data_IF_881970015776
#
_entry.id   IF_881970015776
#
_cell.length_a   1.000
_cell.length_b   1.000
_cell.length_c   1.000
_cell.angle_alpha   90.00
_cell.angle_beta   90.00
_cell.angle_gamma   90.00
#
_symmetry.space_group_name_H-M   'P 1'
#
loop_
_entity.id
_entity.type
_entity.pdbx_description
1 polymer ?
#
# COMPACT_ATOMS: atom_id res chain seq x y z
N UNK A 1 -0.32 -11.02 -3.44
CA UNK A 1 -0.79 -10.32 -4.08
C UNK A 1 -0.61 -9.91 -5.77
N UNK A 2 -1.59 -9.84 -6.00
CA UNK A 2 -1.92 -10.20 -7.92
C UNK A 2 -2.14 -8.31 -8.65
N UNK A 3 -1.24 -7.98 -8.98
CA UNK A 3 -1.69 -7.65 -10.21
C UNK A 3 -1.99 -7.90 -11.61
N UNK A 4 -2.21 -7.32 -12.36
CA UNK A 4 -2.83 -7.70 -14.19
C UNK A 4 -1.92 -8.59 -14.49
N UNK A 5 -0.29 -9.17 -14.34
CA UNK A 5 0.38 -10.05 -15.21
C UNK A 5 1.35 -10.72 -14.45
N UNK A 6 1.10 -10.26 -12.99
CA UNK A 6 2.05 -10.57 -11.98
C UNK A 6 1.53 -11.26 -10.12
N UNK A 7 1.83 -11.83 -9.67
CA UNK A 7 1.21 -11.65 -8.19
C UNK A 7 2.87 -12.08 -7.76
N UNK A 8 2.33 -12.28 -6.43
CA UNK A 8 3.60 -12.03 -5.15
C UNK A 8 3.23 -12.37 -4.07
N UNK A 9 3.70 -13.53 -3.03
CA UNK A 9 3.32 -13.59 -2.18
C UNK A 9 4.24 -12.98 -0.71
N UNK A 10 3.48 -12.18 -0.02
CA UNK A 10 4.29 -11.24 0.81
C UNK A 10 3.91 -11.75 2.41
N UNK A 11 4.71 -11.51 3.50
CA UNK A 11 4.53 -11.62 4.81
C UNK A 11 4.10 -9.89 5.02
N UNK A 12 2.86 -9.32 5.62
CA UNK A 12 1.96 -8.20 5.48
C UNK A 12 2.10 -8.19 7.62
N UNK A 13 2.10 -6.66 7.43
CA UNK A 13 1.86 -6.68 9.20
C UNK A 13 0.28 -6.34 9.42
N UNK A 14 -0.20 -6.91 9.73
CA UNK A 14 -1.86 -6.33 10.38
C UNK A 14 -1.30 -5.73 11.45
N UNK A 15 -1.72 -4.15 11.48
CA UNK A 15 -1.70 -3.42 12.31
C UNK A 15 -3.12 -2.46 12.24
N UNK A 16 -3.62 -2.90 13.65
CA UNK A 16 -5.18 -2.07 13.83
C UNK A 16 -4.78 -0.07 14.10
N UNK A 17 -3.59 0.31 14.20
CA UNK A 17 -3.02 1.49 14.67
C UNK A 17 -3.25 2.43 13.25
N UNK A 18 -3.10 1.75 12.21
CA UNK A 18 -3.11 2.36 11.22
C UNK A 18 -4.72 2.19 10.31
N UNK A 19 -4.68 3.61 9.64
CA UNK A 19 -5.94 3.78 9.23
C UNK A 19 -6.47 4.01 7.67
N UNK A 20 -5.53 3.30 7.17
CA UNK A 20 -5.30 2.96 5.71
C UNK A 20 -4.45 1.78 5.44
N UNK A 21 -4.23 0.81 4.48
CA UNK A 21 -3.68 -0.38 4.12
C UNK A 21 -2.62 1.01 3.27
N UNK A 22 -1.05 0.39 3.27
CA UNK A 22 0.04 1.10 2.50
C UNK A 22 0.88 -0.19 2.08
N UNK A 23 1.51 0.23 1.65
CA UNK A 23 2.21 -0.58 0.18
C UNK A 23 4.01 0.57 0.56
N UNK A 24 4.76 -0.25 0.81
CA UNK A 24 6.18 0.09 0.88
C UNK A 24 6.75 0.80 -0.42
N UNK A 25 7.57 1.54 -0.55
CA UNK A 25 8.12 2.05 -2.17
C UNK A 25 9.17 1.14 -2.30
N UNK A 26 9.71 0.82 -1.79
CA UNK A 26 10.56 -0.60 -2.44
C UNK A 26 10.04 -1.93 -3.26
N UNK A 27 9.02 -1.92 -2.53
CA UNK A 27 7.93 -2.99 -3.40
C UNK A 27 7.45 -2.83 -4.09
N UNK A 28 6.52 -1.60 -5.07
CA UNK A 28 6.47 -1.03 -5.96
C UNK A 28 7.08 -1.07 -7.18
N UNK A 29 8.91 -0.26 -6.30
CA UNK A 29 9.53 -0.29 -7.81
C UNK A 29 10.08 -1.69 -7.96
N UNK A 30 10.16 -2.81 -7.14
CA UNK A 30 11.00 -3.87 -7.64
C UNK A 30 9.88 -4.74 -8.29
N UNK A 31 8.72 -4.72 -7.91
CA UNK A 31 8.18 -5.74 -8.54
C UNK A 31 7.43 -4.92 -9.77
N UNK A 32 7.71 -3.53 -9.59
CA UNK A 32 7.12 -2.67 -11.21
C UNK A 32 5.37 -2.42 -11.00
N UNK A 33 4.68 -2.25 -9.91
CA UNK A 33 3.56 -1.94 -9.69
C UNK A 33 2.85 -0.96 -10.11
N UNK A 34 2.18 -1.01 -11.56
CA UNK A 34 1.69 0.03 -11.57
C UNK A 34 0.60 1.18 -10.37
N UNK A 35 1.11 2.61 -10.33
CA UNK A 35 0.37 3.48 -9.34
C UNK A 35 -0.30 4.65 -9.97
N UNK A 36 -1.40 5.06 -9.57
CA UNK A 36 -1.98 6.34 -9.84
C UNK A 36 -1.55 7.50 -9.14
N UNK A 37 -1.08 8.42 -9.71
CA UNK A 37 -1.02 9.80 -8.89
C UNK A 37 -2.33 10.33 -8.38
N UNK A 38 -2.34 10.65 -7.18
CA UNK A 38 -3.75 11.33 -6.76
C UNK A 38 -3.33 12.73 -7.45
N UNK A 39 -4.49 13.51 -7.35
CA UNK A 39 -4.58 14.89 -7.04
C UNK A 39 -3.79 15.54 -6.54
N UNK A 40 -3.86 15.40 -5.28
CA UNK A 40 -3.10 16.10 -4.08
C UNK A 40 -3.03 15.15 -3.11
N UNK A 41 -1.53 15.11 -2.76
CA UNK A 41 -0.91 14.28 -1.69
C UNK A 41 -1.38 14.52 -0.53
N UNK A 42 -1.47 13.20 0.25
CA UNK A 42 -1.99 13.05 1.99
C UNK A 42 -1.17 13.06 3.07
N UNK A 43 -1.11 14.20 3.72
CA UNK A 43 -0.20 14.20 4.52
C UNK A 43 -0.28 12.52 5.63
N UNK A 44 0.51 12.21 6.07
CA UNK A 44 0.84 10.86 6.98
C UNK A 44 0.76 11.62 8.05
N UNK A 45 0.65 11.02 9.45
CA UNK A 45 1.44 11.55 10.28
C UNK A 45 1.51 10.06 11.55
N UNK A 46 2.71 10.23 12.11
CA UNK A 46 2.62 8.99 13.06
C UNK A 46 2.17 8.69 14.45
N UNK A 47 1.97 7.82 15.40
CA UNK A 47 0.73 7.64 16.57
C UNK A 47 1.32 8.84 17.24
N UNK A 48 2.34 9.40 17.47
CA UNK A 48 2.87 10.57 17.87
C UNK A 48 2.80 11.90 17.72
N UNK A 49 1.68 11.98 16.42
CA UNK A 49 1.65 13.03 15.85
C UNK A 49 2.25 13.99 14.81
N UNK A 50 3.79 13.31 15.07
CA UNK A 50 5.04 13.95 14.01
C UNK A 50 4.90 13.42 12.67
N UNK A 51 5.10 14.17 11.74
CA UNK A 51 5.02 13.78 10.39
C UNK A 51 5.80 12.64 10.21
N UNK A 52 5.45 11.64 8.94
CA UNK A 52 6.03 10.42 8.62
C UNK A 52 7.57 11.21 7.71
N UNK A 53 8.14 10.48 7.96
CA UNK A 53 9.69 10.59 7.75
C UNK A 53 9.79 9.92 6.16
N UNK A 54 8.68 9.30 5.43
CA UNK A 54 8.99 9.15 4.45
C UNK A 54 8.09 9.51 3.34
N UNK A 55 7.61 10.69 4.16
CA UNK A 55 6.70 11.84 3.74
C UNK A 55 5.09 11.36 3.24
N UNK A 56 4.47 12.62 2.61
CA UNK A 56 3.37 12.26 1.93
C UNK A 56 2.78 10.87 1.02
N UNK A 57 1.73 10.14 1.12
CA UNK A 57 1.14 9.76 0.01
C UNK A 57 0.92 10.57 -0.59
N UNK A 58 1.83 10.09 -2.34
CA UNK A 58 1.21 11.08 -3.49
C UNK A 58 0.71 9.84 -4.14
N UNK A 59 0.75 8.66 -4.33
CA UNK A 59 0.49 7.19 -5.49
C UNK A 59 -0.95 6.59 -4.91
N UNK A 60 -1.68 5.83 -5.23
CA UNK A 60 -2.46 4.78 -4.92
C UNK A 60 -2.11 3.25 -6.35
N UNK A 61 -2.18 1.99 -5.38
CA UNK A 61 -2.24 0.62 -5.99
C UNK A 61 -3.31 0.39 -5.89
N UNK A 62 -3.75 -0.07 -6.83
CA UNK A 62 -4.78 -1.37 -7.17
C UNK A 62 -4.57 -2.63 -7.28
N UNK A 63 -4.76 -3.56 -6.43
CA UNK A 63 -4.01 -4.85 -6.27
C UNK A 63 -5.37 -5.71 -5.99
N UNK A 64 -4.78 -6.95 -6.78
CA UNK A 64 -6.00 -8.33 -5.96
C UNK A 64 -5.28 -8.89 -4.48
N UNK A 65 -5.46 -8.82 -3.26
CA UNK A 65 -4.99 -9.35 -2.11
C UNK A 65 -5.69 -10.74 -1.60
N UNK A 66 -5.25 -11.63 -1.57
CA UNK A 66 -5.91 -13.21 -1.21
C UNK A 66 -5.18 -13.58 0.52
N UNK A 67 -6.02 -14.06 0.96
CA UNK A 67 -5.48 -14.25 2.03
C UNK A 67 -6.46 -15.63 3.04
N UNK A 68 -5.53 -16.59 2.87
CA UNK A 68 -6.63 -17.31 3.16
C UNK A 68 -7.11 -18.21 1.86
N UNK A 69 -8.30 -18.22 2.12
CA UNK A 69 -9.81 -18.38 1.36
C UNK A 69 -10.87 -16.73 1.36
N UNK A 70 -10.26 -16.12 1.54
CA UNK A 70 -10.81 -14.22 1.83
C UNK A 70 -9.54 -14.51 0.37
N UNK A 71 -10.39 -13.21 -0.62
CA UNK A 71 -10.01 -12.57 -1.49
C UNK A 71 -10.67 -11.48 -1.94
N UNK A 72 -9.67 -10.40 -1.95
CA UNK A 72 -10.90 -8.83 -1.98
C UNK A 72 -9.69 -8.58 -3.27
N UNK A 73 -10.44 -7.01 -4.04
CA UNK A 73 -9.40 -5.81 -4.37
C UNK A 73 -9.24 -4.90 -3.46
N UNK A 74 -8.03 -4.33 -3.01
CA UNK A 74 -7.60 -3.32 -2.00
C UNK A 74 -7.15 -2.33 -3.14
N UNK A 75 -6.89 -0.87 -1.99
CA UNK A 75 -5.99 -0.04 -2.55
C UNK A 75 -5.55 0.17 -1.47
N UNK A 76 -3.54 0.43 -2.17
CA UNK A 76 -2.82 0.70 -1.04
C UNK A 76 -2.18 1.95 -1.49
#
# INVERSE_FOLDING_TARGET
>A
LSGKRREKDVVAMVDSGATTKFLHRRFVEENRVATRKLASPIRLYNIDGTENRDGTIAEVAVLGMTIGDHQEQVVF
#
